data_IF_599273603438
#
_entry.id   IF_599273603438
#
_cell.length_a   1.000
_cell.length_b   1.000
_cell.length_c   1.000
_cell.angle_alpha   90.00
_cell.angle_beta   90.00
_cell.angle_gamma   90.00
#
_symmetry.space_group_name_H-M   'P 1'
#
loop_
_entity.id
_entity.type
_entity.pdbx_description
1 polymer ?
#
# COMPACT_ATOMS: atom_id res chain seq x y z
N UNK A 1 13.86 -5.96 8.21
CA UNK A 1 13.16 -5.61 9.22
C UNK A 1 11.88 -6.68 8.96
N UNK A 2 11.22 -7.77 9.22
CA UNK A 2 10.36 -8.30 9.27
C UNK A 2 9.23 -7.35 9.01
N UNK A 3 8.18 -7.60 7.88
CA UNK A 3 7.24 -6.85 8.29
C UNK A 3 5.94 -7.18 9.23
N UNK A 4 5.36 -6.35 10.00
CA UNK A 4 4.18 -7.21 10.83
C UNK A 4 3.37 -6.29 10.32
N UNK A 5 3.29 -4.92 10.59
CA UNK A 5 2.16 -3.71 10.67
C UNK A 5 1.77 -3.38 9.02
N UNK A 6 0.70 -3.88 9.08
CA UNK A 6 0.61 -3.22 7.26
C UNK A 6 -0.73 -2.51 7.03
N UNK A 7 -0.61 -0.92 6.59
CA UNK A 7 -1.45 -0.03 6.15
C UNK A 7 -1.95 -0.32 4.79
N UNK A 8 -3.41 -0.76 5.27
CA UNK A 8 -4.19 -0.69 3.33
C UNK A 8 -4.85 0.68 3.09
N UNK A 9 -4.65 1.19 1.98
CA UNK A 9 -4.99 2.51 1.58
C UNK A 9 -5.98 2.11 0.44
N UNK A 10 -6.89 2.33 0.95
CA UNK A 10 -8.23 1.86 -0.54
C UNK A 10 -9.93 2.87 -0.24
N UNK A 11 -10.79 3.58 -1.15
CA UNK A 11 -11.56 4.05 -0.55
C UNK A 11 -12.65 2.31 -0.99
N UNK A 12 -12.89 1.28 -1.50
CA UNK A 12 -13.92 0.46 -1.63
C UNK A 12 -13.69 -0.79 -0.44
N UNK A 13 -14.82 -0.53 0.73
CA UNK A 13 -14.92 -1.40 1.99
C UNK A 13 -15.27 -2.76 1.31
N UNK A 14 -15.28 -3.02 0.20
CA UNK A 14 -15.24 -4.74 -0.17
C UNK A 14 -13.72 -4.81 -0.24
N UNK A 15 -12.56 -4.15 -1.10
CA UNK A 15 -11.35 -4.28 -0.91
C UNK A 15 -10.63 -4.16 0.42
N UNK A 16 -11.02 -3.21 1.00
CA UNK A 16 -10.56 -3.07 2.40
C UNK A 16 -10.43 -4.18 2.92
N UNK A 17 -11.92 -4.64 3.32
CA UNK A 17 -12.11 -5.85 3.80
C UNK A 17 -11.28 -7.71 3.57
N UNK A 18 -11.26 -7.61 2.26
CA UNK A 18 -10.71 -8.64 1.52
C UNK A 18 -9.51 -8.84 1.78
N UNK A 19 -8.18 -7.63 2.25
CA UNK A 19 -7.70 -7.70 2.39
C UNK A 19 -7.02 -7.59 3.55
N UNK A 20 -7.90 -7.05 4.40
CA UNK A 20 -7.52 -6.94 6.06
C UNK A 20 -7.54 -8.42 6.61
N UNK A 21 -8.80 -9.43 5.83
CA UNK A 21 -9.15 -10.67 6.20
C UNK A 21 -7.90 -11.51 5.63
N UNK A 22 -7.45 -11.31 4.75
CA UNK A 22 -6.40 -12.22 4.12
C UNK A 22 -4.80 -12.03 4.59
N UNK A 23 -4.55 -10.95 5.39
CA UNK A 23 -3.25 -10.21 5.59
C UNK A 23 -3.04 -10.46 7.36
N UNK A 24 -4.28 -10.62 7.91
CA UNK A 24 -4.57 -10.61 9.04
C UNK A 24 -4.86 -12.18 9.76
N UNK A 25 -4.93 -13.25 8.57
CA UNK A 25 -4.67 -14.30 8.65
C UNK A 25 -3.78 -15.29 8.51
N UNK A 26 -2.42 -14.39 8.04
CA UNK A 26 -1.45 -14.91 7.74
C UNK A 26 -0.22 -14.17 9.14
N UNK A 27 -0.89 -13.55 9.84
CA UNK A 27 -0.23 -13.01 11.29
C UNK A 27 -0.29 -11.58 10.95
N UNK A 28 -0.57 -10.57 10.16
CA UNK A 28 -0.11 -9.12 10.05
C UNK A 28 -0.83 -8.56 10.70
N UNK A 29 -0.59 -7.40 11.49
CA UNK A 29 -1.45 -6.32 12.07
C UNK A 29 -1.80 -5.58 10.84
N UNK A 30 -3.40 -5.06 10.95
CA UNK A 30 -3.52 -4.76 9.75
C UNK A 30 -4.16 -3.32 10.28
N UNK A 31 -3.99 -2.09 9.34
CA UNK A 31 -4.65 -0.65 9.78
C UNK A 31 -5.30 -0.73 8.33
N UNK A 32 -6.67 0.39 8.10
CA UNK A 32 -6.67 0.55 7.33
C UNK A 32 -6.91 2.15 6.97
N UNK A 33 -7.16 2.86 5.51
CA UNK A 33 -7.59 3.75 5.75
C UNK A 33 -8.60 4.17 4.32
N UNK A 34 -8.98 4.95 3.65
CA UNK A 34 -9.98 5.15 2.77
C UNK A 34 -9.58 6.43 2.10
N UNK A 35 -8.62 7.03 1.98
CA UNK A 35 -7.95 8.00 1.39
C UNK A 35 -6.35 8.57 1.91
N UNK A 36 -6.17 9.47 0.84
CA UNK A 36 -4.48 9.62 0.81
C UNK A 36 -4.07 10.41 2.55
N UNK A 37 -5.34 11.00 2.87
CA UNK A 37 -5.61 12.51 3.82
C UNK A 37 -5.36 11.50 5.44
N UNK A 38 -6.64 10.73 5.07
CA UNK A 38 -6.75 9.78 6.12
C UNK A 38 -5.24 8.76 6.31
N UNK A 39 -4.49 8.53 5.17
CA UNK A 39 -3.33 7.86 5.52
C UNK A 39 -2.20 8.39 5.39
N UNK A 40 -2.26 9.11 5.19
CA UNK A 40 -0.92 10.06 5.90
C UNK A 40 -1.13 10.48 7.36
N UNK A 41 -1.95 10.40 8.18
CA UNK A 41 -2.42 10.68 9.56
C UNK A 41 -1.92 9.55 10.72
N UNK A 42 -2.56 7.98 9.91
CA UNK A 42 -2.41 7.08 10.38
C UNK A 42 -0.94 6.38 10.45
N UNK A 43 -0.14 7.04 9.16
CA UNK A 43 1.13 6.37 8.84
C UNK A 43 1.98 7.35 9.86
N UNK A 44 1.99 8.72 10.63
CA UNK A 44 2.42 9.21 11.32
C UNK A 44 2.11 8.62 12.65
N UNK A 45 0.84 8.12 13.26
CA UNK A 45 0.15 8.23 14.50
C UNK A 45 0.82 6.32 14.93
N UNK A 46 0.84 5.39 13.65
CA UNK A 46 1.36 4.36 13.72
C UNK A 46 3.03 3.51 13.20
N UNK A 47 2.61 4.01 12.12
CA UNK A 47 4.17 4.47 11.33
C UNK A 47 4.47 2.45 10.95
N UNK A 48 3.57 1.93 10.10
CA UNK A 48 3.00 0.54 9.46
C UNK A 48 4.75 0.45 8.91
N UNK A 49 4.75 -0.82 8.93
CA UNK A 49 6.62 -1.41 8.38
C UNK A 49 5.67 -1.68 6.70
N UNK A 50 5.06 -1.40 6.11
CA UNK A 50 4.26 -1.65 4.77
C UNK A 50 3.39 -0.75 4.47
N UNK A 51 3.10 -0.27 3.58
CA UNK A 51 1.58 0.57 2.87
C UNK A 51 1.23 -0.02 1.75
N UNK A 52 0.13 -0.71 1.71
CA UNK A 52 -0.81 -1.24 0.41
C UNK A 52 -1.71 0.06 0.07
N UNK A 53 -1.18 0.66 -1.14
CA UNK A 53 -1.44 1.73 -1.79
C UNK A 53 -2.50 1.56 -2.72
N UNK A 54 -3.76 2.06 -3.09
CA UNK A 54 -4.52 2.08 -4.41
C UNK A 54 -4.12 3.47 -4.52
N UNK A 55 -4.24 3.24 -6.49
CA UNK A 55 -4.24 4.62 -7.04
C UNK A 55 -5.41 5.91 -6.81
N UNK A 56 -6.56 4.99 -7.23
CA UNK A 56 -7.91 5.49 -7.27
C UNK A 56 -8.19 6.09 -5.93
N UNK A 57 -7.88 7.06 -5.64
CA UNK A 57 -8.45 7.49 -4.21
C UNK A 57 -9.34 8.58 -4.16
N UNK A 58 -10.21 9.37 -2.91
CA UNK A 58 -10.59 10.52 -2.95
C UNK A 58 -9.75 11.26 -2.95
N UNK A 59 -9.88 12.83 -3.52
CA UNK A 59 -8.58 14.00 -3.41
C UNK A 59 -7.52 13.66 -3.99
N UNK A 60 -5.94 13.63 -3.31
CA UNK A 60 -5.06 12.92 -4.22
C UNK A 60 -5.07 11.78 -4.24
N UNK A 61 -4.27 11.25 -5.23
CA UNK A 61 -4.40 10.16 -5.65
C UNK A 61 -3.01 9.49 -5.47
N UNK A 62 -3.02 7.86 -5.57
CA UNK A 62 -2.13 6.79 -4.77
C UNK A 62 -0.57 7.10 -5.59
N UNK A 63 -0.28 7.93 -6.52
CA UNK A 63 0.65 8.08 -7.01
C UNK A 63 1.45 9.41 -6.08
N UNK A 64 0.70 10.19 -5.99
CA UNK A 64 0.88 11.27 -5.48
C UNK A 64 1.58 11.54 -3.81
N UNK A 65 0.64 10.50 -3.42
CA UNK A 65 0.72 10.05 -2.29
C UNK A 65 1.67 8.48 -1.78
N UNK A 66 2.13 7.97 -3.04
CA UNK A 66 3.49 7.68 -2.54
C UNK A 66 4.71 8.37 -3.12
N UNK A 67 4.37 9.19 -3.90
CA UNK A 67 5.79 10.55 -3.81
C UNK A 67 5.92 10.89 -2.11
N UNK A 68 5.16 11.37 -1.74
CA UNK A 68 5.00 12.20 -0.48
C UNK A 68 5.23 11.56 0.37
N UNK A 69 5.38 10.03 0.62
CA UNK A 69 5.68 9.30 1.64
C UNK A 69 7.23 8.36 1.50
N UNK A 70 7.49 8.78 -0.24
CA UNK A 70 9.11 8.20 -0.33
C UNK A 70 9.82 9.28 -0.51
N UNK A 71 9.40 10.15 -0.08
CA UNK A 71 10.20 11.90 -0.48
C UNK A 71 10.50 12.21 1.30
N UNK A 72 9.30 11.84 2.45
CA UNK A 72 9.76 12.62 3.10
C UNK A 72 10.87 11.45 4.46
N UNK A 73 11.56 12.50 5.16
CA UNK A 73 12.61 11.82 5.82
C UNK A 73 12.37 11.03 6.70
N UNK A 74 10.65 11.02 7.69
CA UNK A 74 10.06 11.12 8.43
C UNK A 74 9.76 9.32 7.61
N UNK A 75 9.09 9.41 6.52
CA UNK A 75 8.54 8.03 6.00
C UNK A 75 9.14 7.20 4.79
N UNK A 76 10.03 7.97 4.40
CA UNK A 76 10.65 7.55 3.29
C UNK A 76 11.76 5.72 3.25
N UNK A 77 11.59 5.55 4.57
CA UNK A 77 12.23 3.96 4.56
C UNK A 77 10.98 2.69 4.76
N UNK A 78 9.30 3.56 4.61
CA UNK A 78 8.44 2.61 4.74
C UNK A 78 8.30 2.47 3.33
N UNK A 79 8.34 1.08 3.18
CA UNK A 79 8.37 0.78 1.78
C UNK A 79 6.66 0.44 1.47
N UNK A 80 6.03 1.20 -0.16
CA UNK A 80 5.31 1.06 -0.44
C UNK A 80 4.96 -0.02 -2.00
N UNK A 81 3.95 -0.63 -1.61
CA UNK A 81 3.44 -1.56 -2.83
C UNK A 81 2.10 -0.40 -3.20
N UNK A 82 1.78 -0.47 -4.70
CA UNK A 82 0.88 -0.10 -5.31
C UNK A 82 -0.12 -1.53 -5.48
N UNK A 83 -1.06 -1.43 -5.40
CA UNK A 83 -1.94 -2.45 -5.35
C UNK A 83 -3.81 -2.19 -5.59
N UNK A 84 -3.74 -2.28 -7.14
CA UNK A 84 -4.59 -1.63 -7.73
C UNK A 84 -5.11 -2.24 -9.22
N UNK A 85 -6.56 -1.26 -9.37
CA UNK A 85 -7.02 -2.33 -10.86
C UNK A 85 -6.29 -1.66 -12.23
N UNK A 86 -5.54 -0.61 -11.75
CA UNK A 86 -4.74 -0.10 -13.14
C UNK A 86 -3.65 -0.76 -13.67
N UNK A 87 -4.12 -1.47 -14.87
CA UNK A 87 -3.03 -2.91 -14.91
C UNK A 87 -2.25 -2.49 -16.35
N UNK A 88 -2.08 -0.80 -17.06
CA UNK A 88 -1.58 -0.92 -17.87
C UNK A 88 0.18 -0.55 -17.50
N UNK A 89 0.84 -0.74 -18.05
CA UNK A 89 2.53 -1.09 -18.26
C UNK A 89 2.87 1.03 -17.31
N UNK A 90 1.96 1.20 -18.92
CA UNK A 90 2.51 2.95 -18.07
C UNK A 90 2.65 3.25 -16.57
N UNK A 91 1.03 3.03 -16.62
CA UNK A 91 0.75 3.31 -14.42
C UNK A 91 1.87 2.38 -14.07
N UNK A 92 2.33 1.10 -14.16
CA UNK A 92 3.30 0.34 -13.58
C UNK A 92 4.47 1.01 -13.42
N UNK A 93 5.11 1.62 -14.57
CA UNK A 93 6.00 2.49 -15.11
C UNK A 93 6.20 3.65 -13.93
N UNK A 94 4.98 4.42 -13.84
CA UNK A 94 4.98 5.98 -13.21
C UNK A 94 4.98 5.22 -11.92
N UNK A 95 4.31 4.30 -11.52
CA UNK A 95 4.26 4.26 -10.12
C UNK A 95 5.35 4.10 -9.17
N UNK A 96 6.79 3.07 -10.19
CA UNK A 96 8.04 2.75 -9.22
C UNK A 96 8.47 4.06 -9.68
N UNK A 97 8.16 4.89 -10.40
CA UNK A 97 9.03 6.47 -10.49
C UNK A 97 8.77 6.98 -9.65
N UNK A 98 7.52 7.09 -8.68
CA UNK A 98 7.16 7.51 -7.60
C UNK A 98 7.47 7.27 -6.42
N UNK A 99 8.29 6.02 -6.70
CA UNK A 99 9.29 5.40 -5.39
C UNK A 99 8.64 3.96 -4.41
N UNK A 100 7.51 3.67 -5.32
CA UNK A 100 6.91 2.30 -5.03
C UNK A 100 8.05 0.88 -5.11
N UNK A 101 7.73 -0.08 -4.28
CA UNK A 101 8.65 -0.69 -4.13
C UNK A 101 8.40 -1.68 -4.99
N UNK A 102 7.10 -2.36 -5.54
CA UNK A 102 6.13 -3.23 -6.10
C UNK A 102 4.57 -2.65 -6.35
N UNK A 103 4.21 -3.21 -7.41
CA UNK A 103 2.97 -3.14 -7.82
C UNK A 103 2.09 -4.48 -8.30
N UNK A 104 1.19 -4.23 -7.64
CA UNK A 104 -0.30 -5.44 -7.90
C UNK A 104 -1.26 -4.75 -8.32
N UNK A 105 -1.68 -5.72 -9.68
CA UNK A 105 -2.79 -5.49 -10.51
C UNK A 105 -4.11 -6.22 -9.62
N UNK A 106 -5.31 -5.77 -8.97
CA UNK A 106 -6.24 -6.47 -8.87
C UNK A 106 -7.38 -7.30 -9.93
N UNK A 107 -7.53 -8.71 -9.86
CA UNK A 107 -7.97 -8.94 -8.55
C UNK A 107 -6.54 -9.46 -7.85
N UNK A 108 -6.25 -9.49 -6.72
CA UNK A 108 -4.94 -9.68 -5.75
C UNK A 108 -4.81 -11.03 -5.46
N UNK A 109 -3.96 -11.77 -6.29
CA UNK A 109 -3.25 -13.15 -5.98
C UNK A 109 -2.89 -13.17 -4.69
N UNK A 110 -3.18 -13.79 -3.52
CA UNK A 110 -2.38 -14.09 -1.78
C UNK A 110 -1.02 -14.89 -2.00
N UNK A 111 -1.05 -15.61 -2.86
CA UNK A 111 0.33 -15.69 -3.59
C UNK A 111 1.12 -15.07 -3.82
N UNK A 112 0.87 -14.54 -4.57
CA UNK A 112 1.67 -12.80 -5.24
C UNK A 112 2.33 -11.87 -4.37
N UNK A 113 0.84 -11.38 -3.61
CA UNK A 113 1.00 -10.69 -2.56
C UNK A 113 2.31 -10.80 -1.51
N UNK A 114 1.80 -12.23 -1.03
CA UNK A 114 2.90 -12.64 0.42
C UNK A 114 3.81 -12.79 -0.26
N UNK A 115 4.60 -12.95 -1.54
CA UNK A 115 5.62 -13.03 -2.08
C UNK A 115 6.53 -11.68 -1.96
N UNK A 116 5.64 -11.12 -2.21
CA UNK A 116 6.06 -9.69 -2.49
C UNK A 116 6.31 -9.29 -0.92
N UNK A 117 5.30 -9.51 -0.36
CA UNK A 117 5.69 -9.08 1.15
C UNK A 117 7.10 -9.43 1.76
N UNK A 118 7.04 -10.89 1.34
CA UNK A 118 8.35 -11.55 2.10
C UNK A 118 9.87 -10.93 1.54
N UNK A 119 10.17 -10.64 -0.05
CA UNK A 119 10.84 -9.89 -0.64
C UNK A 119 11.36 -8.32 0.05
N UNK A 120 10.34 -7.77 0.77
CA UNK A 120 11.00 -6.49 1.33
C UNK A 120 11.67 -7.12 2.91
N UNK A 121 11.41 -7.85 3.32
CA UNK A 121 12.05 -8.44 4.54
C UNK A 121 12.16 -9.64 5.10
#
# INVERSE_FOLDING_TARGET
>A
MAIKKILIVDDSPTDLQFLSEMLAKHGFMVATAGSAEDAMNKVKQSRPDLVLMDIVLPGQNGFQATRTLTRDEATKSIPVILCTSKGQETDRVWGMRQGARDYIVKPVNQADLLAKIAALG
#
